data_IF_468300043712
#
_entry.id   IF_468300043712
#
_cell.length_a   1.000
_cell.length_b   1.000
_cell.length_c   1.000
_cell.angle_alpha   90.00
_cell.angle_beta   90.00
_cell.angle_gamma   90.00
#
_symmetry.space_group_name_H-M   'P 1'
#
loop_
_entity.id
_entity.type
_entity.pdbx_description
1 polymer ?
#
# COMPACT_ATOMS: atom_id res chain seq x y z
N UNK A 1 -16.11 -88.36 16.98
CA UNK A 1 -17.50 -87.79 16.35
C UNK A 1 -17.70 -87.97 14.85
N UNK A 2 -17.03 -87.99 14.44
CA UNK A 2 -17.21 -88.70 12.83
C UNK A 2 -17.56 -89.96 12.61
N UNK A 3 -16.92 -91.32 13.73
CA UNK A 3 -17.68 -92.45 13.54
C UNK A 3 -18.80 -92.74 14.27
N UNK A 4 -19.07 -91.63 14.91
CA UNK A 4 -20.74 -92.00 15.31
C UNK A 4 -21.78 -91.77 14.81
N UNK A 5 -21.87 -90.44 13.55
CA UNK A 5 -22.56 -89.65 12.97
C UNK A 5 -22.50 -90.91 11.89
N UNK A 6 -21.76 -91.67 11.46
CA UNK A 6 -21.51 -92.26 10.47
C UNK A 6 -22.44 -93.60 10.74
N UNK A 7 -22.55 -94.44 11.52
CA UNK A 7 -22.96 -95.25 12.33
C UNK A 7 -24.91 -95.11 12.79
N UNK A 8 -24.96 -93.72 12.98
CA UNK A 8 -26.61 -93.54 12.75
C UNK A 8 -27.15 -93.56 11.71
N UNK A 9 -26.37 -93.07 10.54
CA UNK A 9 -26.23 -92.89 9.32
C UNK A 9 -26.73 -93.97 8.70
N UNK A 10 -26.29 -95.15 8.89
CA UNK A 10 -25.86 -96.28 8.84
C UNK A 10 -27.35 -97.07 8.99
N UNK A 11 -27.57 -96.82 10.95
CA UNK A 11 -28.80 -97.18 11.17
C UNK A 11 -30.46 -96.82 10.62
N UNK A 12 -29.95 -95.30 10.36
CA UNK A 12 -30.95 -94.92 9.51
C UNK A 12 -31.37 -95.18 8.14
N UNK A 13 -30.01 -95.87 7.53
CA UNK A 13 -30.29 -95.74 5.94
C UNK A 13 -30.76 -97.29 6.32
N UNK A 14 -30.34 -98.53 7.45
CA UNK A 14 -31.51 -99.78 6.81
C UNK A 14 -32.47 -99.98 7.61
N UNK A 15 -32.85 -98.59 8.48
CA UNK A 15 -34.64 -98.63 8.75
C UNK A 15 -35.17 -98.41 7.66
N UNK A 16 -34.75 -97.09 6.69
CA UNK A 16 -35.43 -96.70 5.72
C UNK A 16 -35.44 -98.38 4.82
N UNK A 17 -34.29 -98.60 4.43
CA UNK A 17 -34.50 -99.76 3.67
C UNK A 17 -35.22 -101.13 3.87
N UNK A 18 -35.74 -101.47 5.54
CA UNK A 18 -36.44 -102.03 6.20
C UNK A 18 -37.76 -102.02 5.66
N UNK A 19 -38.08 -100.45 5.89
CA UNK A 19 -39.38 -99.99 6.01
C UNK A 19 -39.99 -99.82 4.39
N UNK A 20 -39.07 -99.64 3.26
CA UNK A 20 -38.88 -99.03 2.17
C UNK A 20 -39.36 -100.96 1.67
N UNK A 21 -38.55 -101.58 2.48
CA UNK A 21 -39.42 -103.31 1.95
C UNK A 21 -40.62 -104.04 2.49
N UNK A 22 -41.23 -103.14 3.77
CA UNK A 22 -42.14 -103.56 4.32
C UNK A 22 -43.50 -103.19 3.27
N UNK A 23 -42.88 -101.34 2.74
CA UNK A 23 -44.02 -101.04 2.23
C UNK A 23 -44.54 -101.92 1.26
N UNK A 24 -42.87 -102.30 0.30
CA UNK A 24 -43.17 -102.89 -1.05
C UNK A 24 -43.86 -104.00 -0.68
N UNK A 25 -43.84 -104.70 0.11
CA UNK A 25 -44.61 -106.54 1.08
C UNK A 25 -45.63 -105.39 0.33
N UNK A 26 -46.18 -105.00 1.36
CA UNK A 26 -47.82 -104.11 1.69
C UNK A 26 -48.35 -104.05 0.01
N UNK A 27 -47.45 -103.15 -0.67
CA UNK A 27 -48.00 -102.71 -2.02
C UNK A 27 -48.09 -104.21 -3.47
N UNK A 28 -47.61 -104.92 -3.11
CA UNK A 28 -47.28 -106.58 -3.54
C UNK A 28 -48.30 -107.32 -2.78
N UNK A 29 -48.96 -106.97 -1.63
CA UNK A 29 -49.85 -107.85 -1.25
C UNK A 29 -51.07 -106.88 -1.53
N UNK A 30 -51.35 -105.36 -1.34
CA UNK A 30 -52.52 -104.56 -2.33
C UNK A 30 -52.73 -105.15 -3.70
N UNK A 31 -51.61 -105.67 -4.78
CA UNK A 31 -52.47 -106.05 -5.92
C UNK A 31 -53.15 -107.19 -6.55
N UNK A 32 -53.37 -108.27 -5.01
CA UNK A 32 -53.90 -109.18 -5.23
C UNK A 32 -55.11 -109.31 -4.75
N UNK A 33 -55.37 -107.92 -4.32
CA UNK A 33 -56.39 -107.90 -3.63
C UNK A 33 -57.70 -106.99 -4.40
N UNK A 34 -58.87 -106.83 -4.30
CA UNK A 34 -59.83 -106.77 -5.19
C UNK A 34 -60.21 -105.44 -4.93
N UNK A 35 -60.06 -104.27 -5.54
CA UNK A 35 -59.84 -102.84 -5.55
C UNK A 35 -60.80 -102.40 -4.13
N UNK A 36 -61.90 -103.00 -3.94
CA UNK A 36 -62.75 -102.71 -2.79
C UNK A 36 -62.29 -102.86 -1.66
N UNK A 37 -61.57 -103.69 -1.46
CA UNK A 37 -60.75 -104.00 0.59
C UNK A 37 -59.86 -102.41 0.30
N UNK A 38 -59.60 -102.32 -0.63
CA UNK A 38 -58.05 -100.94 -0.21
C UNK A 38 -58.60 -100.18 0.47
N UNK A 39 -57.51 -99.96 1.70
CA UNK A 39 -57.44 -98.49 2.38
C UNK A 39 -58.00 -97.52 2.16
N UNK A 40 -58.73 -96.93 2.68
CA UNK A 40 -59.79 -95.57 2.33
C UNK A 40 -58.56 -94.51 1.70
N UNK A 41 -57.24 -93.88 2.10
CA UNK A 41 -56.75 -93.16 1.36
C UNK A 41 -56.18 -93.41 0.27
N UNK A 42 -56.39 -94.95 -0.01
CA UNK A 42 -55.93 -95.53 -1.71
C UNK A 42 -56.83 -95.28 -2.58
N UNK A 43 -59.01 -95.03 -2.27
CA UNK A 43 -59.63 -94.37 -3.12
C UNK A 43 -59.62 -92.98 -3.37
N UNK A 44 -58.37 -93.14 -4.53
CA UNK A 44 -58.20 -91.61 -4.84
C UNK A 44 -58.45 -91.06 -5.92
N UNK A 45 -60.08 -91.39 -6.25
CA UNK A 45 -60.64 -90.68 -6.94
C UNK A 45 -61.59 -89.35 -7.11
N UNK A 46 -61.01 -88.79 -5.48
CA UNK A 46 -61.81 -87.65 -5.46
C UNK A 46 -60.31 -86.38 -4.97
N UNK A 47 -59.36 -86.52 -4.02
CA UNK A 47 -58.29 -86.25 -3.25
C UNK A 47 -57.17 -85.66 -4.45
N UNK A 48 -57.35 -86.41 -5.72
CA UNK A 48 -56.60 -86.08 -6.76
C UNK A 48 -56.44 -84.70 -7.62
N UNK A 49 -58.47 -84.42 -7.26
CA UNK A 49 -58.70 -83.23 -7.85
C UNK A 49 -58.28 -82.01 -6.61
N UNK A 50 -58.75 -82.18 -5.45
CA UNK A 50 -58.97 -80.83 -4.73
C UNK A 50 -57.82 -80.72 -4.36
N UNK A 51 -56.27 -81.79 -4.22
CA UNK A 51 -55.24 -81.64 -4.28
C UNK A 51 -54.61 -80.73 -5.45
N UNK A 52 -55.15 -81.27 -6.76
CA UNK A 52 -54.32 -80.57 -8.25
C UNK A 52 -54.88 -78.94 -8.07
N UNK A 53 -56.40 -78.78 -7.25
CA UNK A 53 -56.33 -77.01 -7.13
C UNK A 53 -55.92 -76.83 -6.59
N UNK A 54 -55.77 -77.09 -5.14
CA UNK A 54 -55.11 -76.46 -3.88
C UNK A 54 -53.75 -75.98 -4.37
N UNK A 55 -52.90 -77.23 -5.22
CA UNK A 55 -51.65 -76.65 -5.78
C UNK A 55 -51.82 -75.43 -7.18
N UNK A 56 -52.93 -75.72 -7.65
CA UNK A 56 -53.28 -74.22 -8.95
C UNK A 56 -53.44 -73.28 -7.92
N UNK A 57 -54.24 -73.36 -6.97
CA UNK A 57 -54.62 -72.28 -6.05
C UNK A 57 -53.20 -71.32 -5.28
N UNK A 58 -52.28 -72.43 -5.23
CA UNK A 58 -51.24 -71.77 -3.98
C UNK A 58 -50.38 -71.06 -4.99
N UNK A 59 -50.46 -71.77 -6.42
CA UNK A 59 -49.43 -71.48 -7.85
C UNK A 59 -49.75 -69.80 -8.58
N UNK A 60 -51.36 -70.23 -8.18
CA UNK A 60 -51.83 -68.56 -8.54
C UNK A 60 -51.28 -67.91 -8.02
N UNK A 61 -51.68 -67.77 -6.46
CA UNK A 61 -51.29 -66.61 -5.32
C UNK A 61 -49.89 -66.33 -5.73
N UNK A 62 -49.02 -67.21 -5.74
CA UNK A 62 -47.33 -67.32 -6.15
C UNK A 62 -47.03 -66.25 -7.19
N UNK A 63 -47.85 -66.64 -8.45
CA UNK A 63 -48.12 -65.67 -9.50
C UNK A 63 -48.64 -63.97 -9.09
N UNK A 64 -49.82 -64.07 -8.27
CA UNK A 64 -50.37 -62.57 -7.71
C UNK A 64 -49.33 -62.42 -6.93
N UNK A 65 -48.49 -62.34 -5.87
CA UNK A 65 -47.96 -62.23 -5.09
C UNK A 65 -46.37 -61.63 -5.73
N UNK A 66 -46.04 -62.49 -7.17
CA UNK A 66 -44.96 -62.13 -7.71
C UNK A 66 -45.13 -60.37 -9.01
N UNK A 67 -46.77 -60.77 -9.07
CA UNK A 67 -47.02 -59.41 -9.77
C UNK A 67 -46.57 -58.45 -8.82
N UNK A 68 -47.63 -58.54 -7.76
CA UNK A 68 -47.66 -57.71 -6.82
C UNK A 68 -46.10 -56.69 -6.93
N UNK A 69 -45.12 -57.75 -6.40
CA UNK A 69 -43.72 -57.29 -6.31
C UNK A 69 -43.30 -56.61 -7.16
N UNK A 70 -43.60 -56.84 -8.57
CA UNK A 70 -42.81 -56.00 -9.75
C UNK A 70 -43.55 -55.04 -10.26
N UNK A 71 -44.81 -54.67 -10.28
CA UNK A 71 -46.00 -53.73 -9.78
C UNK A 71 -45.16 -52.79 -8.73
N UNK A 72 -44.76 -53.29 -7.52
CA UNK A 72 -43.86 -52.41 -6.47
C UNK A 72 -42.45 -52.05 -7.05
N UNK A 73 -41.63 -52.52 -7.59
CA UNK A 73 -40.69 -52.63 -7.84
C UNK A 73 -40.85 -51.22 -9.14
N UNK A 74 -41.76 -51.82 -10.21
CA UNK A 74 -41.74 -50.69 -11.13
C UNK A 74 -42.09 -49.34 -10.77
N UNK A 75 -42.91 -49.28 -10.00
CA UNK A 75 -43.45 -48.06 -9.03
C UNK A 75 -42.23 -47.22 -8.47
N UNK A 76 -41.40 -48.11 -7.14
CA UNK A 76 -40.29 -47.77 -6.99
C UNK A 76 -39.19 -46.72 -7.72
N UNK A 77 -39.22 -47.63 -9.04
CA UNK A 77 -37.90 -47.09 -10.75
C UNK A 77 -38.78 -45.91 -10.79
N UNK A 78 -39.91 -45.53 -10.86
CA UNK A 78 -40.71 -44.69 -11.62
C UNK A 78 -40.10 -43.12 -10.80
N UNK A 79 -40.92 -43.70 -9.44
CA UNK A 79 -40.34 -42.43 -8.60
C UNK A 79 -38.89 -42.33 -8.32
N UNK A 80 -38.01 -43.16 -8.26
CA UNK A 80 -36.22 -42.94 -8.17
C UNK A 80 -36.00 -42.16 -9.44
N UNK A 81 -36.28 -42.43 -10.73
CA UNK A 81 -36.81 -41.55 -12.18
C UNK A 81 -36.88 -40.28 -11.84
N UNK A 82 -38.09 -40.03 -11.23
CA UNK A 82 -38.97 -38.49 -10.96
C UNK A 82 -37.92 -38.18 -10.32
N UNK A 83 -37.64 -38.74 -9.11
CA UNK A 83 -36.64 -38.08 -8.04
C UNK A 83 -35.24 -37.53 -8.62
N UNK A 84 -34.87 -38.14 -9.68
CA UNK A 84 -33.39 -37.96 -10.22
C UNK A 84 -33.82 -36.94 -11.49
N UNK A 85 -34.77 -37.01 -12.17
CA UNK A 85 -35.08 -35.70 -13.13
C UNK A 85 -35.34 -34.00 -12.18
N UNK A 86 -36.36 -34.48 -10.97
CA UNK A 86 -36.17 -33.26 -10.44
C UNK A 86 -34.86 -32.67 -9.77
N UNK A 87 -33.81 -33.77 -9.40
CA UNK A 87 -32.51 -33.07 -8.78
C UNK A 87 -31.89 -32.79 -10.34
N UNK A 88 -31.84 -33.03 -11.04
CA UNK A 88 -31.47 -32.89 -12.62
C UNK A 88 -32.08 -31.10 -12.73
N UNK A 89 -33.28 -31.07 -12.52
CA UNK A 89 -33.79 -29.61 -12.80
C UNK A 89 -33.57 -28.77 -12.14
N UNK A 90 -33.58 -29.02 -10.28
CA UNK A 90 -32.18 -28.39 -9.38
C UNK A 90 -31.20 -27.77 -9.61
N UNK A 91 -30.62 -28.70 -10.33
CA UNK A 91 -29.58 -28.67 -10.32
C UNK A 91 -28.76 -27.21 -11.44
N UNK A 92 -29.77 -27.73 -12.88
CA UNK A 92 -29.81 -26.55 -13.93
C UNK A 92 -30.58 -25.18 -13.39
N UNK A 93 -31.50 -25.39 -12.47
CA UNK A 93 -32.07 -24.10 -12.15
C UNK A 93 -30.98 -23.32 -11.09
N UNK A 94 -30.11 -24.64 -10.75
CA UNK A 94 -28.64 -23.26 -9.96
C UNK A 94 -27.84 -23.02 -10.28
N UNK A 95 -27.35 -23.81 -11.49
CA UNK A 95 -26.57 -23.02 -12.34
C UNK A 95 -27.09 -22.26 -13.10
N UNK A 96 -28.28 -22.26 -13.76
CA UNK A 96 -28.60 -20.67 -14.39
C UNK A 96 -28.65 -19.22 -13.44
N UNK A 97 -29.01 -20.03 -12.13
CA UNK A 97 -28.83 -18.72 -10.97
C UNK A 97 -26.97 -18.34 -10.39
N UNK A 98 -26.11 -19.55 -10.77
CA UNK A 98 -25.00 -19.18 -10.44
C UNK A 98 -24.42 -18.32 -11.59
N UNK A 99 -24.34 -18.64 -12.90
CA UNK A 99 -24.07 -18.07 -14.02
C UNK A 99 -24.96 -16.61 -14.31
N UNK A 100 -26.24 -16.28 -13.48
CA UNK A 100 -26.97 -14.87 -13.96
C UNK A 100 -26.38 -13.84 -12.62
N UNK A 101 -25.97 -14.46 -11.69
CA UNK A 101 -24.90 -13.87 -10.46
C UNK A 101 -23.30 -13.47 -10.88
N UNK A 102 -22.71 -14.26 -11.76
CA UNK A 102 -21.64 -13.82 -11.97
C UNK A 102 -21.62 -13.11 -13.04
N UNK A 103 -22.66 -13.38 -14.43
CA UNK A 103 -22.61 -12.11 -15.41
C UNK A 103 -23.07 -10.59 -14.62
N UNK A 104 -24.01 -10.58 -13.54
CA UNK A 104 -23.88 -9.17 -12.65
C UNK A 104 -23.09 -8.97 -12.20
N UNK A 105 -21.95 -9.61 -11.51
CA UNK A 105 -21.22 -9.18 -10.94
C UNK A 105 -19.43 -9.20 -12.14
N UNK A 106 -19.66 -9.71 -13.19
CA UNK A 106 -19.03 -9.03 -14.32
C UNK A 106 -19.56 -8.08 -15.01
N UNK A 107 -20.29 -7.20 -14.70
CA UNK A 107 -21.21 -6.17 -15.52
C UNK A 107 -20.83 -4.96 -14.26
N UNK A 108 -21.06 -5.36 -12.96
CA UNK A 108 -20.50 -4.85 -11.88
C UNK A 108 -18.81 -3.86 -12.10
N UNK A 109 -18.51 -4.81 -12.46
CA UNK A 109 -16.33 -4.94 -12.28
C UNK A 109 -16.39 -4.13 -13.82
N UNK A 110 -17.20 -4.32 -14.47
CA UNK A 110 -16.92 -3.58 -15.33
C UNK A 110 -17.25 -2.16 -15.29
N UNK A 111 -18.55 -1.78 -14.84
CA UNK A 111 -19.11 -0.40 -15.05
C UNK A 111 -17.80 0.37 -13.70
N UNK A 112 -17.54 -0.43 -12.38
CA UNK A 112 -16.75 0.47 -11.65
C UNK A 112 -15.23 0.45 -12.61
N UNK A 113 -14.85 -0.53 -13.16
CA UNK A 113 -13.37 -0.15 -14.24
C UNK A 113 -13.90 0.97 -14.91
N UNK A 114 -14.44 1.61 -15.48
CA UNK A 114 -15.23 2.48 -16.45
C UNK A 114 -14.99 3.53 -15.83
N UNK A 115 -15.91 3.48 -14.65
CA UNK A 115 -15.86 4.77 -14.00
C UNK A 115 -14.63 5.64 -12.80
N UNK A 116 -13.82 4.05 -12.83
CA UNK A 116 -12.15 4.30 -12.30
C UNK A 116 -11.12 4.81 -13.25
N UNK A 117 -11.78 5.14 -14.79
CA UNK A 117 -11.26 5.34 -15.58
C UNK A 117 -11.34 6.88 -15.69
N UNK A 118 -12.81 6.93 -16.02
CA UNK A 118 -13.60 8.16 -16.16
C UNK A 118 -12.81 9.15 -14.56
N UNK A 119 -12.72 9.01 -13.99
CA UNK A 119 -12.01 9.59 -12.47
C UNK A 119 -10.95 10.35 -12.67
N UNK A 120 -9.77 9.06 -13.35
CA UNK A 120 -8.35 9.25 -13.54
C UNK A 120 -8.35 10.58 -14.90
N UNK A 121 -9.20 10.34 -16.43
CA UNK A 121 -9.19 11.21 -16.89
C UNK A 121 -9.11 12.45 -16.46
N UNK A 122 -10.74 12.36 -15.65
CA UNK A 122 -10.97 14.20 -14.96
C UNK A 122 -9.66 14.08 -13.83
N UNK A 123 -9.01 13.64 -13.19
CA UNK A 123 -8.09 14.26 -12.41
C UNK A 123 -6.58 14.58 -13.44
N UNK A 124 -6.45 13.75 -14.47
CA UNK A 124 -5.67 14.35 -15.04
C UNK A 124 -5.97 15.67 -15.81
N UNK A 125 -7.15 15.60 -16.39
CA UNK A 125 -6.89 16.92 -17.29
C UNK A 125 -7.28 18.21 -16.29
N UNK A 126 -7.47 17.87 -14.50
CA UNK A 126 -7.39 19.13 -14.11
C UNK A 126 -6.04 19.14 -13.50
N UNK A 127 -5.32 18.59 -13.72
CA UNK A 127 -3.92 18.76 -13.38
C UNK A 127 -3.01 19.26 -14.82
N UNK A 128 -3.62 19.29 -15.92
CA UNK A 128 -3.21 19.71 -17.31
C UNK A 128 -3.86 21.03 -17.35
N UNK A 129 -4.80 21.71 -16.80
CA UNK A 129 -5.25 22.99 -16.38
C UNK A 129 -4.32 23.92 -15.08
N UNK A 130 -3.92 23.04 -13.87
CA UNK A 130 -3.25 23.40 -12.94
C UNK A 130 -1.90 23.74 -13.49
N UNK A 131 -1.55 22.52 -14.25
CA UNK A 131 0.13 22.99 -15.44
C UNK A 131 0.12 24.12 -16.15
N UNK A 132 -1.12 24.68 -16.70
CA UNK A 132 -1.17 25.84 -17.55
C UNK A 132 -1.46 26.96 -17.01
N UNK A 133 -2.30 26.86 -15.98
CA UNK A 133 -2.26 28.32 -15.09
C UNK A 133 -1.18 28.57 -14.52
N UNK A 134 -0.23 27.51 -14.11
CA UNK A 134 1.16 27.85 -13.64
C UNK A 134 2.21 28.74 -14.60
N UNK A 135 2.10 27.81 -15.84
CA UNK A 135 3.14 27.91 -17.02
C UNK A 135 2.54 29.69 -17.43
N UNK A 136 1.45 30.27 -16.83
CA UNK A 136 0.50 31.19 -17.57
C UNK A 136 1.54 32.97 -16.43
N UNK A 137 1.22 31.95 -15.06
CA UNK A 137 1.67 32.87 -14.38
C UNK A 137 3.68 32.64 -14.32
N UNK A 138 3.94 31.75 -14.54
CA UNK A 138 5.57 31.87 -14.64
C UNK A 138 5.81 32.64 -15.87
N UNK A 139 5.25 32.31 -17.31
CA UNK A 139 5.16 33.54 -18.93
C UNK A 139 5.30 34.93 -17.84
N UNK A 140 4.21 35.21 -17.42
CA UNK A 140 3.80 36.53 -16.99
C UNK A 140 4.81 37.24 -15.87
N UNK A 141 5.28 36.48 -14.60
CA UNK A 141 6.39 36.95 -14.07
C UNK A 141 7.65 36.99 -14.65
N UNK A 142 7.91 36.47 -15.97
CA UNK A 142 9.21 36.31 -16.58
C UNK A 142 8.79 37.58 -17.49
N UNK A 143 7.85 37.95 -18.03
CA UNK A 143 7.74 39.73 -18.78
C UNK A 143 7.74 40.26 -17.84
N UNK A 144 7.11 40.19 -16.43
CA UNK A 144 7.77 41.55 -15.10
C UNK A 144 9.19 41.74 -15.11
N UNK A 145 9.96 40.36 -14.86
CA UNK A 145 11.47 40.61 -15.06
C UNK A 145 12.06 41.05 -15.74
N UNK A 146 11.84 40.88 -16.97
CA UNK A 146 12.48 41.65 -18.36
C UNK A 146 12.06 43.04 -18.36
N UNK A 147 10.20 43.40 -18.53
CA UNK A 147 10.73 45.06 -18.55
C UNK A 147 11.25 45.46 -17.21
N UNK A 148 11.33 45.19 -15.70
CA UNK A 148 12.24 45.67 -14.58
C UNK A 148 13.51 45.86 -15.19
N UNK A 149 14.18 44.35 -15.74
CA UNK A 149 15.44 44.46 -16.51
C UNK A 149 15.76 45.44 -17.01
N UNK A 150 14.58 46.07 -18.13
CA UNK A 150 14.78 47.10 -19.61
C UNK A 150 14.76 48.17 -18.90
N UNK A 151 14.45 48.66 -17.67
CA UNK A 151 14.18 50.32 -17.09
C UNK A 151 15.11 50.16 -15.95
N UNK A 152 15.94 48.95 -15.18
CA UNK A 152 16.98 49.16 -14.93
C UNK A 152 17.95 49.35 -15.85
N UNK A 153 18.52 49.00 -17.13
CA UNK A 153 19.36 48.88 -17.76
C UNK A 153 19.19 50.48 -18.47
N UNK A 154 18.09 50.85 -18.72
CA UNK A 154 17.54 52.74 -18.99
C UNK A 154 18.02 53.59 -18.28
N UNK A 155 17.90 53.14 -16.46
CA UNK A 155 18.03 53.94 -15.58
C UNK A 155 20.03 54.05 -15.56
N UNK A 156 20.84 52.55 -15.83
CA UNK A 156 21.89 52.93 -15.76
C UNK A 156 21.88 53.50 -17.15
N UNK A 157 21.96 53.72 -18.17
CA UNK A 157 22.01 54.24 -18.97
C UNK A 157 21.99 55.71 -18.97
N UNK A 158 21.20 56.56 -18.65
CA UNK A 158 20.35 58.15 -18.12
C UNK A 158 21.61 58.20 -16.88
N UNK A 159 22.29 57.07 -15.97
CA UNK A 159 22.97 57.56 -14.81
C UNK A 159 24.42 57.31 -15.36
N UNK A 160 24.66 56.74 -16.31
CA UNK A 160 26.17 56.90 -17.17
C UNK A 160 26.68 58.30 -18.00
N UNK A 161 24.94 58.77 -19.12
CA UNK A 161 25.27 60.05 -19.60
C UNK A 161 24.69 60.97 -18.34
N UNK A 162 24.40 61.02 -17.18
CA UNK A 162 24.56 62.19 -16.38
C UNK A 162 26.20 62.11 -15.74
N UNK A 163 26.62 61.34 -15.79
CA UNK A 163 27.89 61.08 -15.12
C UNK A 163 29.09 61.56 -16.05
N UNK A 164 28.81 61.48 -17.35
CA UNK A 164 29.23 61.82 -18.51
C UNK A 164 29.54 63.29 -18.81
N UNK A 165 28.37 63.92 -18.47
CA UNK A 165 27.94 65.14 -18.33
C UNK A 165 28.88 65.95 -17.47
N UNK A 166 28.32 65.36 -15.67
CA UNK A 166 29.33 66.23 -14.88
C UNK A 166 30.79 65.66 -14.97
N UNK A 167 31.46 64.35 -15.43
CA UNK A 167 33.00 64.93 -15.83
C UNK A 167 33.01 66.07 -16.88
N UNK A 168 32.68 65.77 -18.19
CA UNK A 168 32.64 67.32 -19.01
C UNK A 168 32.52 68.64 -18.53
N UNK A 169 31.62 68.45 -17.55
CA UNK A 169 31.77 70.35 -16.95
C UNK A 169 33.08 70.41 -15.60
N UNK A 170 33.57 68.77 -14.60
CA UNK A 170 34.61 69.45 -14.56
C UNK A 170 35.57 69.63 -14.74
N UNK A 171 35.99 68.96 -15.62
CA UNK A 171 37.26 69.15 -17.39
C UNK A 171 37.46 70.58 -17.44
N UNK A 172 36.14 71.04 -17.90
CA UNK A 172 35.78 72.45 -18.22
C UNK A 172 36.19 73.58 -17.16
N UNK A 173 36.02 73.31 -15.95
CA UNK A 173 36.40 74.07 -14.72
C UNK A 173 37.35 73.65 -14.67
N UNK A 174 37.95 73.05 -15.04
CA UNK A 174 39.53 72.76 -14.91
C UNK A 174 40.38 73.12 -15.57
N UNK A 175 39.76 73.31 -16.70
CA UNK A 175 40.65 73.63 -18.02
C UNK A 175 40.61 75.81 -17.91
N UNK A 176 39.21 75.99 -17.43
CA UNK A 176 39.21 77.53 -16.70
C UNK A 176 40.39 78.07 -15.71
N UNK A 177 40.17 77.29 -14.53
CA UNK A 177 41.25 77.43 -13.50
C UNK A 177 42.48 77.45 -14.05
N UNK A 178 42.89 76.73 -14.96
CA UNK A 178 44.17 76.34 -15.31
C UNK A 178 44.59 77.45 -16.12
N UNK A 179 43.18 78.01 -17.28
CA UNK A 179 43.77 79.68 -18.01
C UNK A 179 43.82 80.51 -17.41
N UNK A 180 42.82 80.66 -16.03
CA UNK A 180 43.29 81.68 -15.32
C UNK A 180 44.91 82.01 -14.67
N UNK A 181 44.78 80.84 -14.05
CA UNK A 181 46.27 80.58 -13.29
C UNK A 181 47.36 81.13 -14.38
N UNK A 182 47.55 80.50 -15.39
CA UNK A 182 48.50 81.00 -16.99
C UNK A 182 48.69 82.37 -17.12
N UNK A 183 47.41 83.31 -17.12
CA UNK A 183 46.99 84.84 -17.30
C UNK A 183 47.34 85.27 -15.87
N UNK A 184 47.19 84.79 -14.72
CA UNK A 184 48.11 84.98 -13.19
C UNK A 184 49.48 85.16 -13.29
N UNK A 185 50.49 83.89 -14.08
CA UNK A 185 51.29 84.24 -13.72
C UNK A 185 51.96 84.57 -14.82
N UNK A 186 51.56 84.57 -16.14
CA UNK A 186 51.99 85.86 -16.85
C UNK A 186 51.89 87.42 -16.55
N UNK A 187 50.89 87.44 -15.90
CA UNK A 187 51.04 89.21 -15.20
C UNK A 187 51.93 88.99 -13.94
N UNK A 188 51.99 88.16 -13.38
CA UNK A 188 53.22 88.22 -12.41
C UNK A 188 54.49 87.94 -13.04
N UNK A 189 55.00 87.39 -14.17
CA UNK A 189 55.86 87.64 -15.22
C UNK A 189 56.09 88.76 -15.55
N UNK A 190 55.22 89.26 -16.30
CA UNK A 190 55.36 90.48 -16.45
C UNK A 190 55.47 91.78 -15.79
N UNK A 191 54.83 91.84 -14.10
CA UNK A 191 55.43 92.48 -13.22
C UNK A 191 56.47 92.36 -12.99
N UNK A 192 57.22 91.06 -12.55
CA UNK A 192 58.42 90.49 -12.42
C UNK A 192 59.76 91.48 -13.32
N UNK A 193 59.01 91.29 -14.72
CA UNK A 193 60.21 91.62 -15.36
C UNK A 193 60.17 93.23 -15.24
N UNK A 194 59.13 93.83 -15.54
CA UNK A 194 58.71 95.38 -15.12
C UNK A 194 60.31 95.82 -14.05
N UNK A 195 60.04 95.42 -12.72
CA UNK A 195 60.48 95.45 -11.43
C UNK A 195 61.95 94.90 -11.92
N UNK A 196 62.62 93.79 -12.72
CA UNK A 196 63.48 93.65 -13.05
C UNK A 196 64.66 95.15 -13.44
N UNK A 197 63.67 95.38 -14.51
CA UNK A 197 63.99 96.51 -15.37
C UNK A 197 64.17 98.03 -14.51
N UNK A 198 63.26 98.24 -13.56
CA UNK A 198 63.04 99.48 -12.71
C UNK A 198 64.23 98.87 -11.42
N UNK A 199 64.73 97.89 -11.20
CA UNK A 199 65.97 97.38 -10.02
C UNK A 199 66.89 97.51 -10.67
N UNK A 200 67.18 98.01 -11.59
CA UNK A 200 68.83 97.77 -12.42
C UNK A 200 69.84 98.74 -11.77
N UNK A 201 69.19 99.18 -10.43
CA UNK A 201 70.46 100.26 -9.84
C UNK A 201 69.95 99.51 -8.55
N UNK A 202 70.87 98.55 -7.83
CA UNK A 202 71.71 98.42 -6.67
C UNK A 202 70.61 97.45 -5.62
N UNK A 203 71.28 95.94 -5.60
CA UNK A 203 71.71 95.76 -4.45
C UNK A 203 71.97 94.24 -4.61
N UNK A 204 73.14 93.66 -3.42
CA UNK A 204 73.11 92.07 -3.57
C UNK A 204 72.61 91.40 -2.27
N UNK A 205 72.36 90.01 -2.83
CA UNK A 205 72.39 89.43 -2.20
C UNK A 205 70.78 89.06 -0.72
N UNK A 206 70.81 87.89 0.07
CA UNK A 206 71.18 86.66 0.05
C UNK A 206 70.28 85.54 -0.34
N UNK A 207 70.43 84.38 -0.12
CA UNK A 207 70.09 82.92 -0.22
C UNK A 207 69.67 82.49 0.67
N UNK A 208 68.05 82.13 1.04
CA UNK A 208 66.77 81.70 1.73
C UNK A 208 66.44 80.47 1.42
N UNK A 209 66.84 79.22 1.91
CA UNK A 209 66.65 78.31 2.22
C UNK A 209 64.95 78.40 2.96
N UNK A 210 64.05 77.75 2.09
CA UNK A 210 62.78 77.93 3.36
C UNK A 210 62.34 76.42 3.15
N UNK A 211 61.94 75.32 4.00
CA UNK A 211 61.59 73.97 4.02
C UNK A 211 60.53 73.61 3.49
N UNK A 212 60.92 72.98 2.72
CA UNK A 212 59.22 71.91 2.30
C UNK A 212 58.75 71.20 3.47
N UNK A 213 57.40 71.92 3.92
CA UNK A 213 56.93 70.83 5.22
C UNK A 213 55.98 69.92 4.63
N UNK A 214 56.53 68.85 3.67
CA UNK A 214 55.41 67.72 3.56
C UNK A 214 54.24 67.61 4.76
N UNK A 215 52.76 68.18 3.82
CA UNK A 215 51.53 68.24 4.29
C UNK A 215 51.31 66.41 4.08
N UNK A 216 51.21 65.20 4.71
CA UNK A 216 50.65 64.04 4.63
C UNK A 216 48.55 64.29 4.60
N UNK A 217 47.71 63.82 4.15
CA UNK A 217 46.65 63.76 4.35
C UNK A 217 46.07 62.75 3.67
N UNK A 218 45.49 61.62 4.33
CA UNK A 218 44.96 60.78 4.15
C UNK A 218 44.39 60.22 2.77
N UNK A 219 45.13 59.17 2.27
CA UNK A 219 44.10 57.94 1.49
C UNK A 219 43.75 57.30 3.18
N UNK A 220 41.86 57.48 2.60
CA UNK A 220 40.69 56.74 3.36
C UNK A 220 40.30 55.56 2.14
N UNK A 221 41.09 54.41 2.11
CA UNK A 221 40.89 53.32 1.60
C UNK A 221 39.21 52.86 1.97
N UNK A 222 38.20 53.23 1.67
CA UNK A 222 37.13 52.40 1.89
C UNK A 222 36.84 51.51 1.13
N UNK A 223 37.14 50.09 2.23
CA UNK A 223 37.09 48.77 1.59
C UNK A 223 36.04 48.73 2.04
N UNK A 224 34.97 48.10 0.60
CA UNK A 224 33.56 47.46 0.50
C UNK A 224 33.65 45.90 0.65
N UNK A 225 33.22 45.82 1.65
CA UNK A 225 32.72 44.38 1.98
C UNK A 225 31.67 43.86 1.26
N UNK A 226 31.84 42.59 0.90
CA UNK A 226 30.40 42.28 -0.19
C UNK A 226 30.03 41.35 0.92
N UNK A 227 29.00 41.10 1.92
CA UNK A 227 27.53 41.14 2.68
C UNK A 227 27.41 39.36 1.78
N UNK A 228 28.15 38.53 2.23
CA UNK A 228 27.68 37.24 1.65
C UNK A 228 26.18 37.25 1.82
N UNK A 229 24.88 36.38 1.15
CA UNK A 229 23.78 36.41 1.30
C UNK A 229 24.20 35.06 2.13
N UNK A 230 23.30 35.14 3.13
CA UNK A 230 22.69 33.80 4.63
C UNK A 230 21.23 33.03 3.46
N UNK A 231 21.24 32.27 3.09
CA UNK A 231 20.12 31.13 2.72
C UNK A 231 20.14 30.24 3.38
N UNK A 232 19.74 30.40 4.81
CA UNK A 232 19.45 29.67 5.69
C UNK A 232 18.35 28.49 5.29
N UNK A 233 18.37 27.41 4.44
CA UNK A 233 17.35 26.48 4.75
C UNK A 233 16.73 26.29 6.25
N UNK A 234 15.64 26.59 6.07
CA UNK A 234 14.32 25.67 6.82
C UNK A 234 12.88 25.80 6.60
N UNK A 235 13.75 24.20 6.47
CA UNK A 235 12.73 22.86 5.80
C UNK A 235 13.16 22.30 7.28
N UNK A 236 12.29 22.63 8.21
CA UNK A 236 11.76 20.74 9.15
C UNK A 236 10.68 21.63 10.80
N UNK A 237 9.53 21.52 9.87
CA UNK A 237 8.15 21.91 11.08
C UNK A 237 7.80 19.90 11.08
N UNK A 238 7.79 19.13 11.76
CA UNK A 238 6.78 18.44 11.68
C UNK A 238 6.02 18.38 12.69
N UNK A 239 4.82 18.79 11.59
CA UNK A 239 3.20 18.94 12.97
C UNK A 239 2.83 17.40 13.08
N UNK A 240 3.38 16.72 14.15
CA UNK A 240 2.49 15.63 14.70
C UNK A 240 0.94 16.24 15.00
N UNK A 241 0.00 16.52 15.15
CA UNK A 241 -1.23 16.37 15.96
C UNK A 241 -1.72 14.80 15.91
N UNK A 242 -1.37 14.74 17.28
CA UNK A 242 -2.40 13.72 17.95
C UNK A 242 -3.83 13.59 17.82
N UNK A 243 -4.45 13.45 16.78
CA UNK A 243 -6.13 13.25 16.46
C UNK A 243 -6.60 11.76 17.38
N UNK A 244 -7.19 12.38 18.43
CA UNK A 244 -8.03 11.38 19.24
C UNK A 244 -9.39 11.25 18.48
N UNK A 245 -9.17 10.16 17.80
CA UNK A 245 -10.78 9.68 17.18
C UNK A 245 -11.36 8.40 18.03
N UNK A 246 -10.74 8.11 19.08
CA UNK A 246 -11.20 6.74 19.74
C UNK A 246 -12.42 7.00 20.90
N UNK A 247 -13.00 8.19 20.88
CA UNK A 247 -13.77 8.75 21.95
C UNK A 247 -15.70 8.65 21.23
N UNK A 248 -15.36 8.97 19.47
CA UNK A 248 -16.52 9.23 19.01
C UNK A 248 -17.31 8.12 18.49
N UNK A 249 -16.57 6.63 18.66
CA UNK A 249 -16.83 5.55 17.77
C UNK A 249 -17.76 4.54 19.45
N UNK A 250 -17.03 5.28 20.04
CA UNK A 250 -17.66 4.81 21.54
C UNK A 250 -18.92 5.34 21.79
N UNK A 251 -19.24 6.70 21.76
CA UNK A 251 -20.67 7.44 21.88
C UNK A 251 -21.92 7.06 20.71
N UNK A 252 -21.24 6.63 19.74
CA UNK A 252 -21.88 6.06 18.28
C UNK A 252 -21.96 4.64 19.04
N UNK A 253 -22.12 3.71 19.74
CA UNK A 253 -22.17 2.30 20.19
C UNK A 253 -23.30 2.36 21.75
N UNK A 254 -22.70 3.59 22.15
CA UNK A 254 -23.60 3.55 23.44
C UNK A 254 -25.07 4.04 23.08
N UNK A 255 -25.04 5.57 22.10
CA UNK A 255 -26.08 5.12 21.63
C UNK A 255 -27.00 4.52 20.83
N UNK A 256 -26.91 3.44 19.82
CA UNK A 256 -27.41 2.09 19.80
C UNK A 256 -27.47 1.38 20.63
N UNK A 257 -27.14 0.87 21.55
CA UNK A 257 -27.62 0.67 22.96
C UNK A 257 -28.44 0.83 23.82
N UNK A 258 -28.65 2.13 23.69
CA UNK A 258 -29.25 3.09 24.46
C UNK A 258 -30.87 3.26 23.68
N UNK A 259 -30.99 3.18 22.52
CA UNK A 259 -31.85 3.34 21.54
C UNK A 259 -32.81 2.13 21.89
N UNK A 260 -31.59 0.54 21.63
CA UNK A 260 -32.15 -0.49 21.91
C UNK A 260 -33.47 -0.41 23.10
N UNK A 261 -32.55 0.11 24.16
CA UNK A 261 -33.42 -0.29 25.84
C UNK A 261 -34.66 0.81 25.39
N UNK A 262 -34.53 1.53 24.87
CA UNK A 262 -35.47 2.46 24.65
C UNK A 262 -37.19 1.89 23.94
N UNK A 263 -36.46 1.13 22.92
CA UNK A 263 -37.43 0.54 22.13
C UNK A 263 -37.94 -0.90 22.80
N UNK A 264 -37.67 -1.60 23.59
CA UNK A 264 -37.85 -2.33 24.54
C UNK A 264 -38.75 -2.39 25.62
N UNK A 265 -38.65 -0.92 26.07
CA UNK A 265 -39.36 0.11 27.38
C UNK A 265 -40.77 0.49 26.47
N UNK A 266 -40.50 0.85 25.04
CA UNK A 266 -42.21 1.42 24.49
C UNK A 266 -42.97 -0.01 24.28
N UNK A 267 -41.96 -1.11 23.96
CA UNK A 267 -42.94 -2.79 23.61
C UNK A 267 -43.88 -3.01 24.69
N UNK A 268 -42.82 -2.47 25.92
CA UNK A 268 -42.89 -2.81 27.23
C UNK A 268 -44.29 -2.03 27.92
N UNK A 269 -44.40 -1.05 27.49
CA UNK A 269 -45.61 0.25 28.05
C UNK A 269 -46.87 -0.22 27.15
N UNK A 270 -46.54 -1.15 25.79
CA UNK A 270 -47.62 -1.25 24.68
C UNK A 270 -48.07 -2.36 25.32
N UNK A 271 -47.67 -3.60 25.87
CA UNK A 271 -48.40 -4.57 26.40
C UNK A 271 -49.31 -4.33 27.49
N UNK A 272 -49.88 -3.38 28.30
CA UNK A 272 -50.02 -3.45 29.75
C UNK A 272 -51.19 -2.24 29.75
N UNK A 273 -52.18 -1.94 28.79
CA UNK A 273 -53.54 -1.15 28.90
C UNK A 273 -54.34 -1.59 27.77
N UNK A 274 -55.47 -1.82 28.48
CA UNK A 274 -56.47 -2.46 27.83
C UNK A 274 -57.27 -1.56 26.81
N UNK A 275 -57.35 -1.23 25.56
CA UNK A 275 -58.97 -0.95 24.93
C UNK A 275 -59.25 0.36 24.55
N UNK A 276 -58.42 1.57 24.85
CA UNK A 276 -59.04 2.98 24.47
C UNK A 276 -57.89 3.98 23.33
N UNK A 277 -56.35 3.13 22.90
CA UNK A 277 -55.35 4.15 22.48
C UNK A 277 -55.17 3.13 21.45
N UNK A 278 -56.18 2.33 20.44
CA UNK A 278 -55.58 1.52 19.64
C UNK A 278 -54.60 2.49 18.55
N UNK A 279 -55.37 3.37 18.06
CA UNK A 279 -54.84 4.47 17.05
C UNK A 279 -53.21 4.52 17.01
N UNK A 280 -52.94 5.39 17.80
CA UNK A 280 -52.22 5.93 18.67
C UNK A 280 -50.88 5.23 19.02
N UNK A 281 -51.18 4.17 19.73
CA UNK A 281 -50.72 2.57 19.72
C UNK A 281 -49.53 2.48 18.71
N UNK A 282 -50.40 1.82 17.81
CA UNK A 282 -50.04 1.22 16.55
C UNK A 282 -49.35 2.22 15.72
N UNK A 283 -49.54 3.90 15.42
CA UNK A 283 -48.56 4.54 15.22
C UNK A 283 -47.19 5.26 15.46
N UNK A 284 -47.54 4.90 17.17
CA UNK A 284 -45.95 5.00 18.02
C UNK A 284 -45.15 4.08 17.44
N UNK A 285 -45.79 2.55 17.49
CA UNK A 285 -45.62 1.06 17.42
C UNK A 285 -44.49 1.16 15.66
N UNK A 286 -45.05 1.99 14.65
CA UNK A 286 -44.82 1.98 13.43
C UNK A 286 -43.51 2.98 13.16
N UNK A 287 -44.01 3.90 14.34
CA UNK A 287 -42.86 4.90 14.03
C UNK A 287 -41.04 4.07 14.86
N UNK A 288 -41.42 3.70 16.10
CA UNK A 288 -40.28 2.89 16.34
C UNK A 288 -39.44 1.79 16.01
N UNK A 289 -40.43 1.32 14.72
CA UNK A 289 -40.09 0.33 13.65
C UNK A 289 -38.89 0.66 12.74
N UNK A 290 -39.63 1.98 11.80
CA UNK A 290 -38.86 2.40 11.54
C UNK A 290 -37.44 3.34 11.90
N UNK A 291 -37.32 3.73 13.01
CA UNK A 291 -36.48 4.44 13.97
C UNK A 291 -35.58 3.45 14.05
N UNK A 292 -35.87 2.41 14.66
CA UNK A 292 -34.96 0.99 14.80
C UNK A 292 -34.39 0.36 13.44
N UNK A 293 -35.13 0.96 12.12
CA UNK A 293 -34.60 0.20 10.72
C UNK A 293 -33.77 1.58 10.41
N UNK A 294 -33.92 2.28 10.65
CA UNK A 294 -32.85 3.54 10.20
C UNK A 294 -31.65 3.53 11.34
N UNK A 295 -31.51 3.25 12.12
CA UNK A 295 -30.75 2.95 13.40
C UNK A 295 -29.88 1.62 12.87
N UNK A 296 -30.34 0.56 12.50
CA UNK A 296 -29.89 -0.60 12.13
C UNK A 296 -28.83 -0.12 10.79
N UNK A 297 -29.30 0.38 9.78
CA UNK A 297 -28.94 1.04 8.62
C UNK A 297 -27.77 2.09 8.72
N UNK A 298 -28.30 2.93 9.58
CA UNK A 298 -26.84 3.74 10.52
C UNK A 298 -25.84 2.76 11.26
N UNK A 299 -26.11 2.14 11.86
CA UNK A 299 -25.43 1.27 12.20
C UNK A 299 -24.27 0.47 11.53
N UNK A 300 -24.73 0.10 10.25
CA UNK A 300 -24.34 -0.77 9.74
C UNK A 300 -23.21 0.35 8.55
N UNK A 301 -23.97 1.11 8.16
CA UNK A 301 -23.04 2.47 7.81
C UNK A 301 -21.60 2.82 8.25
N UNK A 302 -22.35 2.97 9.74
CA UNK A 302 -20.75 3.70 10.86
C UNK A 302 -20.14 2.27 10.32
N UNK A 303 -20.25 1.25 10.56
CA UNK A 303 -19.18 0.13 10.37
C UNK A 303 -18.38 -0.20 9.50
N UNK A 304 -18.69 -0.13 8.31
CA UNK A 304 -18.62 0.32 6.68
C UNK A 304 -17.27 1.40 7.08
N UNK A 305 -17.84 2.24 7.54
CA UNK A 305 -16.94 3.66 7.70
C UNK A 305 -15.85 3.56 7.98
N UNK A 306 -16.09 2.85 9.39
CA UNK A 306 -14.98 2.11 10.53
C UNK A 306 -14.17 1.50 9.74
N UNK A 307 -14.47 0.41 8.98
CA UNK A 307 -13.52 -0.43 8.48
C UNK A 307 -12.60 0.05 7.36
N UNK A 308 -13.14 0.94 6.46
CA UNK A 308 -12.80 2.03 5.06
C UNK A 308 -11.76 2.89 6.14
N UNK A 309 -11.88 3.43 7.06
CA UNK A 309 -10.84 4.28 7.76
C UNK A 309 -9.58 3.80 7.96
N UNK A 310 -10.27 2.38 9.00
CA UNK A 310 -9.17 1.46 9.27
C UNK A 310 -7.71 0.92 8.06
N UNK A 311 -8.18 0.90 6.63
CA UNK A 311 -7.63 0.31 5.44
C UNK A 311 -6.92 1.46 5.34
N UNK A 312 -7.30 2.63 5.32
CA UNK A 312 -6.77 4.32 4.87
C UNK A 312 -5.98 4.48 6.05
N UNK A 313 -6.03 3.85 7.26
CA UNK A 313 -4.75 4.13 8.36
C UNK A 313 -3.38 3.61 7.83
N UNK A 314 -4.25 2.05 7.18
CA UNK A 314 -2.65 1.17 6.90
C UNK A 314 -2.16 1.18 5.85
N UNK A 315 -2.95 2.17 4.82
CA UNK A 315 -2.20 1.98 3.52
C UNK A 315 -1.46 3.31 3.44
N UNK A 316 -1.90 4.26 4.92
CA UNK A 316 -0.96 5.51 5.11
C UNK A 316 0.30 5.02 5.93
N UNK A 317 0.16 4.33 7.12
CA UNK A 317 1.15 3.37 7.36
C UNK A 317 2.18 2.69 6.50
N UNK A 318 1.80 2.16 5.51
CA UNK A 318 2.77 1.46 4.80
C UNK A 318 3.40 2.20 3.66
N UNK A 319 2.57 3.26 3.36
CA UNK A 319 3.22 4.67 2.20
C UNK A 319 4.49 5.11 3.19
N UNK A 320 4.52 5.64 4.62
CA UNK A 320 5.01 5.99 5.02
C UNK A 320 6.29 5.07 5.43
N UNK A 321 6.01 4.20 5.65
CA UNK A 321 7.27 2.92 6.06
C UNK A 321 8.30 2.98 4.16
N UNK A 322 7.14 2.73 3.16
CA UNK A 322 8.13 2.99 1.97
C UNK A 322 8.67 4.06 1.64
N UNK A 323 8.32 5.72 2.07
CA UNK A 323 8.79 6.63 2.10
C UNK A 323 10.13 6.63 2.95
N UNK A 324 10.24 6.40 3.94
CA UNK A 324 11.54 6.19 5.20
C UNK A 324 12.58 5.34 4.18
N UNK A 325 12.27 4.03 3.49
CA UNK A 325 13.16 2.89 3.07
C UNK A 325 13.45 4.22 1.60
N UNK A 326 12.78 4.75 1.10
CA UNK A 326 13.28 5.53 -0.27
C UNK A 326 14.17 6.52 0.22
N UNK A 327 13.84 7.31 1.47
CA UNK A 327 14.86 8.04 1.85
C UNK A 327 16.25 7.58 2.02
N UNK A 328 16.37 6.00 2.90
CA UNK A 328 17.41 5.91 3.12
C UNK A 328 18.30 5.11 1.79
N UNK A 329 17.79 4.81 1.18
CA UNK A 329 18.31 4.04 -0.42
C UNK A 329 19.02 5.18 -1.34
N UNK A 330 17.78 6.62 -0.96
CA UNK A 330 18.39 7.64 -1.41
C UNK A 330 20.09 8.21 -1.34
N UNK A 331 19.75 8.37 0.44
CA UNK A 331 21.15 8.63 0.94
C UNK A 331 22.03 7.83 0.95
N UNK A 332 22.03 6.32 0.42
CA UNK A 332 22.95 5.24 0.31
C UNK A 332 23.31 5.23 -1.00
N UNK A 333 22.62 5.55 -1.73
CA UNK A 333 22.98 5.90 -3.44
C UNK A 333 23.54 7.64 -3.50
N UNK A 334 23.79 8.42 -2.89
CA UNK A 334 24.23 9.69 -2.18
C UNK A 334 25.75 9.33 -2.26
N UNK A 335 25.73 8.56 -0.88
CA UNK A 335 26.94 8.03 -0.46
C UNK A 335 27.51 7.66 -1.39
N UNK A 336 27.32 6.69 -2.11
CA UNK A 336 28.00 5.86 -3.12
C UNK A 336 28.55 6.67 -3.86
N UNK A 337 27.62 7.49 -4.65
CA UNK A 337 27.85 8.84 -6.05
C UNK A 337 28.85 9.71 -5.27
N UNK A 338 29.08 9.78 -4.08
CA UNK A 338 30.38 10.60 -3.73
C UNK A 338 31.65 9.67 -3.47
N UNK A 339 31.47 8.59 -2.92
CA UNK A 339 32.47 7.58 -3.12
C UNK A 339 33.06 7.58 -4.32
N UNK A 340 32.39 7.28 -5.41
CA UNK A 340 32.64 7.42 -6.55
C UNK A 340 33.32 8.43 -7.29
N UNK A 341 33.15 9.40 -7.04
CA UNK A 341 34.13 10.49 -7.21
C UNK A 341 35.40 10.62 -6.87
N UNK A 342 35.93 9.36 -6.11
CA UNK A 342 37.10 9.60 -5.18
C UNK A 342 38.18 9.07 -6.26
N UNK A 343 39.05 9.39 -6.97
CA UNK A 343 40.07 8.79 -7.64
C UNK A 343 40.96 7.50 -7.08
N UNK A 344 40.75 6.97 -7.25
CA UNK A 344 41.13 5.93 -6.98
C UNK A 344 42.91 5.23 -7.06
N UNK A 345 43.52 6.59 -7.73
CA UNK A 345 44.70 6.68 -8.39
C UNK A 345 45.28 7.41 -6.59
N UNK A 346 44.74 8.68 -6.49
CA UNK A 346 45.03 9.79 -5.19
C UNK A 346 44.47 8.80 -3.83
N UNK A 347 43.82 7.77 -3.40
CA UNK A 347 43.42 7.39 -2.59
C UNK A 347 44.62 5.96 -2.26
N UNK A 348 45.03 5.49 -3.40
CA UNK A 348 46.20 4.83 -3.43
C UNK A 348 47.22 5.31 -3.22
N UNK A 349 47.76 6.12 -3.58
CA UNK A 349 49.02 7.15 -3.27
C UNK A 349 48.80 7.89 -1.87
N UNK A 350 47.58 8.17 -1.28
CA UNK A 350 47.88 8.74 0.28
C UNK A 350 47.74 7.30 1.02
N UNK A 351 47.45 6.12 0.93
CA UNK A 351 47.69 5.30 1.45
C UNK A 351 49.16 4.59 1.64
N UNK A 352 49.50 4.61 0.37
CA UNK A 352 50.93 3.84 0.46
C UNK A 352 52.04 5.08 1.14
N UNK A 353 51.73 6.94 0.62
CA UNK A 353 52.83 7.13 1.68
C UNK A 353 52.12 7.27 3.45
N UNK A 354 50.80 6.52 3.52
CA UNK A 354 50.37 6.63 5.37
C UNK A 354 51.26 5.12 5.62
N UNK A 355 51.53 3.50 5.00
CA UNK A 355 52.11 3.13 5.12
C UNK A 355 53.88 2.69 5.09
N UNK A 356 54.41 3.79 3.96
CA UNK A 356 55.57 3.65 3.92
C UNK A 356 56.35 5.03 5.20
N UNK A 357 55.09 6.03 5.53
CA UNK A 357 55.63 6.92 6.62
C UNK A 357 55.44 6.27 8.25
N UNK A 358 55.05 4.94 8.40
CA UNK A 358 54.71 4.17 9.61
C UNK A 358 53.88 4.73 10.73
N UNK A 359 53.67 6.35 9.90
CA UNK A 359 52.32 6.98 11.03
C UNK A 359 50.96 7.46 11.19
N UNK A 360 50.49 6.04 12.06
CA UNK A 360 48.97 6.02 11.46
C UNK A 360 48.44 6.09 12.97
N UNK A 361 49.02 7.44 13.80
CA UNK A 361 48.45 8.03 15.29
C UNK A 361 47.28 9.09 14.57
N UNK A 362 46.14 8.25 15.64
CA UNK A 362 44.90 8.37 16.28
C UNK A 362 45.00 10.61 15.46
N UNK A 363 45.68 11.34 15.69
CA UNK A 363 45.74 12.83 15.79
C UNK A 363 46.58 13.16 13.99
N UNK A 364 46.62 11.93 13.66
CA UNK A 364 47.54 12.52 11.91
C UNK A 364 46.30 13.37 10.58
N UNK A 365 46.77 14.45 10.45
CA UNK A 365 45.99 14.81 8.83
C UNK A 365 45.93 13.96 8.20
N UNK A 366 46.55 12.65 8.09
CA UNK A 366 46.59 12.17 6.80
C UNK A 366 45.29 11.31 7.51
N UNK A 367 44.84 10.83 8.36
CA UNK A 367 43.66 9.99 8.64
C UNK A 367 41.94 11.12 8.62
N UNK A 368 42.17 12.36 8.92
CA UNK A 368 41.84 13.23 8.69
C UNK A 368 40.80 13.35 7.33
N UNK A 369 42.15 13.70 6.41
CA UNK A 369 41.77 13.58 4.61
C UNK A 369 41.46 12.31 4.20
N UNK A 370 42.12 10.50 4.90
CA UNK A 370 41.25 9.33 4.43
C UNK A 370 39.78 9.07 5.04
N UNK A 371 39.20 10.04 6.40
CA UNK A 371 37.75 9.84 6.76
C UNK A 371 37.49 11.05 5.99
N UNK A 372 37.64 11.96 5.55
CA UNK A 372 37.01 12.95 4.76
C UNK A 372 36.76 12.06 2.62
N UNK A 373 37.98 11.76 2.24
CA UNK A 373 37.53 10.72 0.94
C UNK A 373 36.36 9.11 1.16
N UNK A 374 36.82 9.04 2.55
CA UNK A 374 36.36 7.20 2.69
C UNK A 374 34.58 7.77 3.42
N UNK A 375 34.51 9.21 3.83
CA UNK A 375 33.06 9.64 4.62
C UNK A 375 33.27 8.55 5.40
N UNK A 376 34.38 8.40 6.48
CA UNK A 376 33.81 8.15 7.76
C UNK A 376 32.95 8.78 8.89
N UNK A 377 32.23 7.88 8.93
CA UNK A 377 31.28 8.83 10.19
C UNK A 377 31.95 9.03 11.47
N UNK A 378 31.84 10.22 12.15
CA UNK A 378 32.40 10.54 13.24
C UNK A 378 32.85 9.69 14.71
N UNK A 379 31.42 8.35 14.61
CA UNK A 379 31.79 7.13 15.45
C UNK A 379 33.15 6.51 15.12
N UNK A 380 33.51 6.00 13.60
CA UNK A 380 34.18 5.84 13.16
C UNK A 380 35.41 6.58 13.32
N UNK A 381 35.41 7.40 12.98
CA UNK A 381 36.96 8.51 13.25
C UNK A 381 37.33 7.87 14.77
N UNK A 382 36.57 8.47 16.16
CA UNK A 382 37.00 8.31 17.42
C UNK A 382 37.69 6.54 17.41
N UNK A 383 36.46 5.56 16.60
CA UNK A 383 37.18 4.00 16.65
C UNK A 383 38.50 3.98 16.26
N UNK A 384 38.99 4.73 14.86
CA UNK A 384 40.27 4.69 14.53
C UNK A 384 41.30 4.74 15.33
N UNK A 385 41.03 6.26 16.10
CA UNK A 385 41.68 6.83 17.17
C UNK A 385 42.10 6.15 18.59
N UNK A 386 41.19 5.45 18.68
CA UNK A 386 41.09 4.47 19.67
C UNK A 386 42.02 3.11 20.17
N UNK A 387 42.20 2.79 18.84
CA UNK A 387 42.63 1.66 18.32
C UNK A 387 42.02 0.38 18.74
N UNK A 388 41.26 0.40 19.25
CA UNK A 388 39.71 -0.97 19.98
C UNK A 388 39.60 -1.30 18.50
N UNK A 389 39.96 -2.77 18.70
CA UNK A 389 39.10 -3.63 17.79
C UNK A 389 37.85 -3.98 18.32
N UNK A 390 36.96 -4.14 16.97
CA UNK A 390 35.36 -4.35 17.49
C UNK A 390 35.01 -5.60 17.83
N UNK A 391 34.69 -5.42 18.97
CA UNK A 391 34.19 -7.09 19.53
C UNK A 391 33.29 -7.58 18.79
N UNK A 392 32.42 -6.98 18.07
CA UNK A 392 31.11 -7.42 17.04
C UNK A 392 30.95 -6.54 15.43
N UNK A 393 31.96 -7.14 15.12
CA UNK A 393 31.83 -6.93 13.99
C UNK A 393 30.74 -7.86 13.07
N UNK A 394 29.70 -7.78 12.95
CA UNK A 394 28.96 -9.06 12.46
C UNK A 394 29.24 -8.61 10.58
N UNK A 395 30.13 -8.92 9.79
CA UNK A 395 29.39 -8.91 8.38
C UNK A 395 27.87 -9.13 7.99
N UNK A 396 27.47 -8.06 7.11
CA UNK A 396 26.39 -8.35 6.00
C UNK A 396 26.73 -10.02 6.01
N UNK A 397 25.81 -11.15 5.88
CA UNK A 397 25.89 -12.10 5.59
C UNK A 397 25.99 -12.78 4.05
N UNK A 398 26.55 -11.47 3.08
CA UNK A 398 26.47 -11.63 1.69
C UNK A 398 27.95 -12.26 1.11
N UNK A 399 28.83 -11.68 2.05
CA UNK A 399 30.31 -11.76 2.03
C UNK A 399 30.66 -12.75 3.17
N UNK A 400 30.41 -14.29 3.48
CA UNK A 400 30.49 -15.18 4.02
C UNK A 400 30.62 -16.25 3.00
N UNK A 401 30.27 -16.33 1.80
CA UNK A 401 30.44 -17.45 0.93
C UNK A 401 31.87 -17.32 -0.05
N UNK A 402 32.61 -16.28 0.22
CA UNK A 402 33.38 -16.22 -0.97
C UNK A 402 35.05 -16.72 -0.57
N UNK A 403 34.98 -16.78 0.56
CA UNK A 403 36.90 -16.98 1.70
C UNK A 403 36.53 -18.60 1.11
N UNK A 404 35.78 -19.45 1.27
CA UNK A 404 36.12 -21.01 1.97
C UNK A 404 36.13 -22.10 0.32
N UNK A 405 36.54 -21.42 -0.77
CA UNK A 405 37.59 -22.18 -2.03
C UNK A 405 38.57 -21.92 -2.60
N UNK A 406 39.71 -21.66 -1.16
CA UNK A 406 40.50 -21.88 -1.65
C UNK A 406 41.64 -22.90 -0.40
N UNK A 407 41.57 -24.39 -0.39
CA UNK A 407 43.00 -24.99 -0.37
C UNK A 407 42.21 -26.22 -0.61
#
# INVERSE_FOLDING_TARGET
ESEATSASLEEERNRSIAAARAWQDELEGLLHRERGAWPAPVRMEGCEQDAADAARREVQKEVEDMERMLEDDTRSYQEKMAALAAMQQKAADAEARARAISDNFEAELVARQQELQERLQEEMQLREQQVHELEEKLEGAQRALSEKDASIDQERNQMADWAEQVQSEMTQVRDRARRLMEERDAQVAALKARLRSNSAGKLEAPDLTVGVIANSSNQASVQFSPRASDSGSLLDSQHDVPVPYGKEVAVAFELTQKLSEFTSRVEELTSADDQVATDQSETLRLLAETVTEKALATAATVKQLSAALADSEHTHELRNQSTSVLKEEIACLQRNASASSVDPGYLKAVLIAAFESGELPSSTPVLTVLARLLHFSNEELERCGTGKRPSHFQYPSRWRGAVLRSK
#
